data_IF_720382418291
#
_entry.id   IF_720382418291
#
_cell.length_a   1.000
_cell.length_b   1.000
_cell.length_c   1.000
_cell.angle_alpha   90.00
_cell.angle_beta   90.00
_cell.angle_gamma   90.00
#
_symmetry.space_group_name_H-M   'P 1'
#
loop_
_entity.id
_entity.type
_entity.pdbx_description
1 polymer ?
#
# COMPACT_ATOMS: atom_id res chain seq x y z
N UNK A 1 -6.70 -21.51 -39.55
CA UNK A 1 -6.27 -20.20 -40.41
C UNK A 1 -6.24 -21.32 -42.13
N UNK A 2 -5.43 -22.37 -41.82
CA UNK A 2 -5.27 -23.26 -43.20
C UNK A 2 -6.44 -23.88 -43.39
N UNK A 3 -7.07 -24.63 -42.88
CA UNK A 3 -8.56 -25.24 -43.16
C UNK A 3 -9.93 -24.34 -43.55
N UNK A 4 -9.58 -23.00 -43.30
CA UNK A 4 -10.57 -22.42 -43.35
C UNK A 4 -10.32 -21.61 -44.89
N UNK A 5 -8.97 -21.45 -44.86
CA UNK A 5 -8.44 -20.79 -46.85
C UNK A 5 -9.34 -22.09 -47.38
N UNK A 6 -8.65 -23.13 -47.30
CA UNK A 6 -8.98 -24.11 -47.92
C UNK A 6 -10.49 -24.72 -47.85
N UNK A 7 -11.87 -24.16 -46.89
CA UNK A 7 -12.69 -24.14 -47.33
C UNK A 7 -13.33 -23.29 -48.01
N UNK A 8 -13.14 -21.76 -47.51
CA UNK A 8 -13.83 -20.73 -48.78
C UNK A 8 -12.95 -20.62 -50.05
N UNK A 9 -11.62 -21.44 -50.17
CA UNK A 9 -11.68 -21.70 -51.52
C UNK A 9 -12.21 -22.65 -52.31
N UNK A 10 -12.48 -24.08 -52.03
CA UNK A 10 -13.45 -25.08 -52.45
C UNK A 10 -14.68 -24.22 -52.68
N UNK A 11 -15.16 -23.79 -51.59
CA UNK A 11 -16.87 -23.15 -51.72
C UNK A 11 -16.82 -21.69 -53.13
N UNK A 12 -15.55 -21.17 -53.12
CA UNK A 12 -15.51 -20.05 -54.26
C UNK A 12 -15.55 -21.03 -55.77
N UNK A 13 -14.75 -22.17 -55.49
CA UNK A 13 -14.62 -22.69 -57.22
C UNK A 13 -15.71 -23.27 -57.50
N UNK A 14 -16.70 -24.17 -56.68
CA UNK A 14 -17.39 -24.95 -56.93
C UNK A 14 -18.78 -23.90 -57.06
N UNK A 15 -19.37 -23.08 -56.11
CA UNK A 15 -20.89 -22.00 -56.27
C UNK A 15 -20.42 -20.65 -55.94
N UNK A 16 -18.86 -20.41 -56.47
CA UNK A 16 -18.85 -18.84 -56.41
C UNK A 16 -19.16 -17.97 -55.32
N UNK A 17 -19.56 -18.37 -54.16
CA UNK A 17 -19.90 -18.68 -53.15
C UNK A 17 -19.06 -17.80 -51.92
N UNK A 18 -18.72 -16.62 -51.88
CA UNK A 18 -17.49 -15.76 -50.89
C UNK A 18 -18.21 -15.73 -49.23
N UNK A 19 -18.18 -16.74 -48.34
CA UNK A 19 -18.57 -16.32 -47.19
C UNK A 19 -17.59 -15.23 -46.26
N UNK A 20 -18.32 -14.01 -46.21
CA UNK A 20 -17.85 -12.30 -45.76
C UNK A 20 -17.83 -12.53 -44.15
N UNK A 21 -17.87 -13.68 -43.63
CA UNK A 21 -18.24 -13.51 -42.42
C UNK A 21 -16.94 -13.56 -41.60
N UNK A 22 -15.50 -13.88 -42.37
CA UNK A 22 -14.16 -14.33 -41.66
C UNK A 22 -13.80 -12.28 -41.82
N UNK A 23 -13.98 -11.52 -42.66
CA UNK A 23 -13.44 -10.30 -42.88
C UNK A 23 -14.41 -9.53 -41.89
N UNK A 24 -15.72 -10.21 -40.98
CA UNK A 24 -15.97 -9.59 -39.66
C UNK A 24 -15.76 -9.94 -38.54
N UNK A 25 -15.01 -11.30 -38.60
CA UNK A 25 -14.97 -11.87 -37.24
C UNK A 25 -12.97 -11.21 -36.60
N UNK A 26 -12.11 -11.21 -37.82
CA UNK A 26 -11.02 -11.52 -37.52
C UNK A 26 -10.64 -9.46 -36.81
N UNK A 27 -11.23 -8.79 -37.18
CA UNK A 27 -11.46 -7.41 -36.65
C UNK A 27 -11.63 -7.27 -35.29
N UNK A 28 -13.10 -7.69 -35.04
CA UNK A 28 -13.80 -7.91 -33.64
C UNK A 28 -12.97 -8.82 -32.71
N UNK A 29 -12.03 -10.13 -33.26
CA UNK A 29 -11.44 -10.67 -32.43
C UNK A 29 -10.11 -9.62 -31.87
N UNK A 30 -9.13 -9.05 -32.85
CA UNK A 30 -8.53 -8.43 -32.59
C UNK A 30 -8.67 -7.15 -31.68
N UNK A 31 -9.71 -6.20 -32.28
CA UNK A 31 -10.22 -5.20 -31.11
C UNK A 31 -10.75 -5.68 -29.64
N UNK A 32 -11.38 -6.35 -29.69
CA UNK A 32 -11.68 -7.03 -28.58
C UNK A 32 -10.36 -7.61 -27.42
N UNK A 33 -10.04 -7.97 -28.77
CA UNK A 33 -7.83 -8.70 -27.64
C UNK A 33 -7.52 -7.53 -27.28
N UNK A 34 -7.77 -6.44 -27.98
CA UNK A 34 -6.51 -4.90 -28.11
C UNK A 34 -7.17 -4.17 -26.81
N UNK A 35 -8.83 -4.15 -26.70
CA UNK A 35 -9.89 -3.71 -25.73
C UNK A 35 -9.27 -4.10 -24.18
N UNK A 36 -9.41 -5.79 -24.22
CA UNK A 36 -8.76 -6.39 -22.99
C UNK A 36 -7.78 -6.44 -22.72
N UNK A 37 -6.76 -6.25 -23.47
CA UNK A 37 -5.27 -5.74 -23.06
C UNK A 37 -4.87 -4.33 -22.10
N UNK A 38 -5.70 -3.32 -23.19
CA UNK A 38 -5.57 -2.19 -22.76
C UNK A 38 -6.73 -2.17 -21.11
N UNK A 39 -7.34 -2.76 -20.99
CA UNK A 39 -7.99 -3.02 -19.61
C UNK A 39 -7.31 -3.51 -18.83
N UNK A 40 -6.66 -4.70 -18.55
CA UNK A 40 -5.98 -5.16 -17.89
C UNK A 40 -4.08 -4.19 -17.61
N UNK A 41 -4.18 -3.69 -18.33
CA UNK A 41 -2.97 -2.76 -18.36
C UNK A 41 -3.33 -1.32 -17.14
N UNK A 42 -4.77 -0.65 -17.94
CA UNK A 42 -4.91 0.02 -16.80
C UNK A 42 -5.43 -0.15 -15.51
N UNK A 43 -6.04 -1.40 -15.27
CA UNK A 43 -6.54 -2.07 -14.09
C UNK A 43 -5.16 -1.95 -12.64
N UNK A 44 -3.74 -2.90 -13.78
CA UNK A 44 -2.57 -2.37 -13.24
C UNK A 44 -2.19 -1.27 -12.84
N UNK A 45 -2.09 -0.54 -13.47
CA UNK A 45 -1.07 0.86 -13.28
C UNK A 45 -2.16 1.62 -12.13
N UNK A 46 -3.57 1.68 -12.43
CA UNK A 46 -4.61 2.26 -11.20
C UNK A 46 -4.40 1.22 -9.35
N UNK A 47 -4.04 0.24 -9.68
CA UNK A 47 -3.55 -1.10 -8.49
C UNK A 47 -2.56 -0.01 -7.96
N UNK A 48 -1.70 -0.15 -8.78
CA UNK A 48 0.13 0.44 -8.10
C UNK A 48 -0.23 1.78 -7.86
N UNK A 49 -0.98 2.85 -8.46
CA UNK A 49 -1.04 4.19 -7.71
C UNK A 49 -1.72 3.82 -6.29
N UNK A 50 -2.93 2.90 -5.97
CA UNK A 50 -3.28 2.69 -4.62
C UNK A 50 -2.34 2.28 -4.34
N UNK A 51 -1.67 0.88 -4.04
CA UNK A 51 -0.12 0.43 -3.36
C UNK A 51 0.61 1.84 -2.88
N UNK A 52 0.93 2.37 -3.50
CA UNK A 52 2.04 3.84 -3.13
C UNK A 52 1.16 4.54 -2.45
N UNK A 53 0.05 4.83 -2.58
CA UNK A 53 -0.74 5.74 -1.46
C UNK A 53 -1.28 4.85 -0.21
N UNK A 54 -1.67 3.96 -0.51
CA UNK A 54 -1.74 2.93 0.68
C UNK A 54 -0.50 2.74 1.89
N UNK A 55 0.41 2.81 1.15
CA UNK A 55 2.01 2.30 1.68
C UNK A 55 2.46 3.37 3.20
N UNK A 56 1.48 4.78 2.39
CA UNK A 56 2.03 6.06 3.20
C UNK A 56 1.23 6.21 4.51
N UNK A 57 0.08 4.95 4.46
CA UNK A 57 -0.85 5.03 5.50
C UNK A 57 -0.70 4.12 6.21
N UNK A 58 -0.65 2.53 5.58
CA UNK A 58 -0.50 1.63 6.21
C UNK A 58 0.65 0.69 6.17
N UNK A 59 0.76 -0.33 7.75
CA UNK A 59 1.53 -1.09 7.40
C UNK A 59 2.26 -1.73 6.24
N UNK A 60 3.31 -2.12 5.39
CA UNK A 60 3.76 -3.12 4.25
C UNK A 60 2.78 -4.35 4.62
N UNK A 61 2.81 -4.96 5.88
CA UNK A 61 2.19 -5.96 6.34
C UNK A 61 0.49 -6.30 5.96
N UNK A 62 0.23 -5.34 6.46
CA UNK A 62 -1.52 -4.80 6.48
C UNK A 62 -1.75 -4.69 4.84
N UNK A 63 -0.96 -3.99 3.98
CA UNK A 63 -1.34 -3.51 2.41
C UNK A 63 -1.07 -5.15 1.40
N UNK A 64 -0.26 -5.96 2.14
CA UNK A 64 0.05 -7.62 1.29
C UNK A 64 -0.93 -8.67 1.69
N UNK A 65 -1.57 -8.18 3.38
CA UNK A 65 -2.89 -9.01 3.88
C UNK A 65 -3.66 -8.60 3.05
N UNK A 66 -4.15 -7.50 2.92
CA UNK A 66 -5.52 -7.02 2.15
C UNK A 66 -5.70 -7.36 0.37
N UNK A 67 -4.13 -7.17 -0.12
CA UNK A 67 -3.76 -8.03 -1.45
C UNK A 67 -4.13 -9.43 -1.54
N UNK A 68 -3.56 -9.91 -0.95
CA UNK A 68 -3.65 -11.51 -0.78
C UNK A 68 -4.93 -11.84 -0.30
N UNK A 69 -5.25 -11.28 0.41
CA UNK A 69 -6.87 -11.79 0.65
C UNK A 69 -7.64 -10.76 1.22
N UNK A 70 -8.76 -10.23 0.32
CA UNK A 70 -9.41 -8.95 -0.31
C UNK A 70 -10.94 -9.43 1.06
N UNK A 71 -11.38 -10.21 0.99
CA UNK A 71 -11.96 -10.83 2.23
C UNK A 71 -11.49 -10.59 3.65
N UNK A 72 -10.52 -10.19 3.92
CA UNK A 72 -10.19 -10.57 5.22
C UNK A 72 -10.70 -9.88 6.48
N UNK A 73 -10.83 -10.27 7.22
CA UNK A 73 -11.27 -9.75 8.67
C UNK A 73 -11.05 -8.66 8.81
N UNK A 74 -9.86 -7.98 8.50
CA UNK A 74 -9.13 -6.66 8.65
C UNK A 74 -9.74 -5.85 8.06
N UNK A 75 -10.68 -6.10 6.94
CA UNK A 75 -11.71 -4.82 5.83
C UNK A 75 -13.03 -5.09 6.81
N UNK A 76 -13.36 -6.05 7.64
CA UNK A 76 -14.88 -5.84 8.05
C UNK A 76 -14.82 -5.16 9.24
N UNK A 77 -16.14 -4.16 8.95
CA UNK A 77 -16.32 -2.92 10.16
C UNK A 77 -16.91 -3.84 10.99
N UNK A 78 -15.78 -3.90 12.05
CA UNK A 78 -16.37 -4.30 13.35
C UNK A 78 -15.27 -4.57 14.26
N UNK A 79 -15.42 -4.45 15.71
CA UNK A 79 -14.34 -4.42 17.03
C UNK A 79 -13.98 -5.81 17.50
N UNK A 80 -12.74 -5.82 17.54
CA UNK A 80 -12.18 -7.45 18.11
C UNK A 80 -11.35 -6.82 19.68
N UNK A 81 -11.78 -7.80 20.35
CA UNK A 81 -11.09 -7.39 21.73
C UNK A 81 -10.02 -8.37 21.94
N UNK A 82 -8.65 -7.42 22.15
CA UNK A 82 -7.36 -8.25 21.90
C UNK A 82 -6.59 -7.24 23.06
N UNK A 83 -5.49 -8.27 23.57
CA UNK A 83 -4.50 -7.22 24.56
C UNK A 83 -3.52 -7.09 23.70
N UNK A 84 -3.41 -5.78 23.82
CA UNK A 84 -2.04 -4.89 23.26
C UNK A 84 -1.41 -4.12 23.83
N UNK A 85 -0.28 -3.56 23.09
CA UNK A 85 0.91 -2.97 24.19
C UNK A 85 0.53 -1.34 23.34
N UNK A 86 0.40 0.11 23.83
CA UNK A 86 0.30 1.21 23.05
C UNK A 86 1.64 2.01 23.30
N UNK A 87 2.17 2.72 22.22
CA UNK A 87 3.18 3.61 22.58
C UNK A 87 2.28 4.92 22.19
N UNK A 88 2.48 6.64 22.74
CA UNK A 88 2.47 7.63 22.44
C UNK A 88 3.45 8.02 22.71
N UNK A 89 3.72 8.56 21.61
CA UNK A 89 5.16 9.78 21.68
C UNK A 89 4.69 11.21 21.08
N UNK A 90 5.23 11.52 21.74
CA UNK A 90 5.27 12.89 21.15
C UNK A 90 6.62 14.40 21.33
N UNK A 91 6.77 15.41 21.03
CA UNK A 91 7.90 15.83 20.69
C UNK A 91 8.20 17.03 21.71
N UNK A 92 9.09 17.35 22.69
CA UNK A 92 8.82 17.67 23.28
C UNK A 92 9.23 19.16 23.23
N UNK A 93 8.15 20.15 24.25
CA UNK A 93 8.61 21.48 23.54
C UNK A 93 7.73 22.23 22.25
N UNK A 94 7.87 21.49 21.47
CA UNK A 94 7.12 21.23 20.22
C UNK A 94 6.00 22.68 19.68
N UNK A 95 5.50 23.09 20.28
CA UNK A 95 4.56 24.59 20.38
C UNK A 95 5.73 25.82 20.51
N UNK A 96 6.45 25.78 21.40
CA UNK A 96 7.63 26.68 21.48
C UNK A 96 8.71 26.49 20.22
N UNK A 97 8.75 25.45 19.51
CA UNK A 97 9.79 25.58 18.36
C UNK A 97 8.91 26.10 17.18
N UNK A 98 7.84 25.31 16.97
CA UNK A 98 6.53 25.90 15.91
C UNK A 98 6.40 27.77 15.74
N UNK A 99 6.68 28.36 17.11
CA UNK A 99 6.32 29.82 17.71
C UNK A 99 7.43 30.72 16.93
N UNK A 100 8.80 29.83 16.90
CA UNK A 100 9.84 30.78 16.66
C UNK A 100 10.56 30.39 15.30
N UNK A 101 10.10 29.08 14.92
CA UNK A 101 10.35 28.69 13.64
C UNK A 101 9.82 28.88 12.20
N UNK A 102 10.12 28.58 11.08
CA UNK A 102 9.66 28.84 9.74
C UNK A 102 9.24 27.60 9.77
N UNK A 103 7.88 27.80 8.93
CA UNK A 103 6.63 27.00 8.61
C UNK A 103 7.31 25.96 7.55
N UNK A 104 8.19 26.32 6.81
CA UNK A 104 8.67 25.11 6.09
C UNK A 104 10.17 24.17 6.50
N UNK A 105 10.89 25.18 7.49
CA UNK A 105 11.90 24.13 8.78
C UNK A 105 11.08 23.11 9.34
N UNK A 106 9.77 23.69 10.03
CA UNK A 106 8.86 22.74 11.27
C UNK A 106 8.28 21.61 9.95
N UNK A 107 7.90 21.57 8.74
CA UNK A 107 7.24 20.79 7.82
C UNK A 107 8.67 19.62 8.10
N UNK A 108 9.97 20.17 7.25
CA UNK A 108 11.05 19.01 7.34
C UNK A 108 11.29 18.58 8.49
N UNK A 109 11.58 19.09 9.78
CA UNK A 109 11.93 18.66 11.06
C UNK A 109 10.35 17.56 11.34
N UNK A 110 9.31 17.72 10.77
CA UNK A 110 7.89 16.61 10.88
C UNK A 110 8.24 15.40 10.42
N UNK A 111 8.55 15.93 8.95
CA UNK A 111 8.66 14.64 7.95
C UNK A 111 9.73 13.57 8.32
N UNK A 112 10.96 14.27 8.55
CA UNK A 112 12.08 13.24 8.75
C UNK A 112 11.85 12.75 10.44
N UNK A 113 11.05 13.41 11.25
CA UNK A 113 11.00 12.60 12.48
C UNK A 113 9.92 11.70 12.56
N UNK A 114 8.89 12.32 11.69
CA UNK A 114 7.45 10.57 11.39
C UNK A 114 8.39 9.65 10.55
N UNK A 115 9.11 9.80 9.82
CA UNK A 115 9.59 9.25 8.93
C UNK A 115 10.45 7.45 10.00
N UNK A 116 11.42 8.40 10.41
CA UNK A 116 12.54 7.76 11.59
C UNK A 116 11.67 6.77 12.46
N UNK A 117 10.50 7.56 13.11
CA UNK A 117 9.76 7.02 14.37
C UNK A 117 8.61 5.95 14.49
N UNK A 118 8.24 6.25 12.22
CA UNK A 118 7.06 5.11 11.84
C UNK A 118 7.55 3.80 11.64
N UNK A 119 9.31 3.93 10.31
CA UNK A 119 9.97 3.11 10.56
C UNK A 119 10.24 2.14 11.39
N UNK A 120 11.18 2.68 12.79
CA UNK A 120 10.93 1.77 13.82
C UNK A 120 9.99 1.03 14.38
N UNK A 121 8.12 1.78 14.27
CA UNK A 121 7.28 0.97 14.56
C UNK A 121 6.99 0.04 13.71
N UNK A 122 6.79 0.00 12.59
CA UNK A 122 7.03 -0.67 11.57
C UNK A 122 7.72 -2.27 11.62
N UNK A 123 9.23 -1.44 11.82
CA UNK A 123 10.50 -2.70 12.04
C UNK A 123 10.19 -3.90 13.15
N UNK A 124 9.25 -3.15 14.29
CA UNK A 124 9.36 -4.39 15.44
C UNK A 124 7.64 -4.63 15.58
N UNK A 125 7.33 -4.76 13.93
CA UNK A 125 6.03 -5.34 14.21
C UNK A 125 4.53 -4.49 14.46
N UNK A 126 5.10 -3.00 15.02
CA UNK A 126 3.62 -2.29 15.10
C UNK A 126 2.90 -1.99 14.04
N UNK A 127 1.82 -1.31 14.91
CA UNK A 127 0.80 -0.43 13.83
C UNK A 127 0.63 0.81 13.98
N UNK A 128 0.79 1.67 13.26
CA UNK A 128 0.27 3.27 13.57
C UNK A 128 -0.68 3.36 13.43
N UNK A 129 -1.55 4.02 14.65
CA UNK A 129 -2.80 4.22 14.22
C UNK A 129 -2.92 5.33 14.28
N UNK A 130 -2.73 6.18 14.24
CA UNK A 130 -2.58 7.91 13.98
C UNK A 130 -1.63 9.10 14.28
N UNK A 131 -1.30 10.07 13.88
CA UNK A 131 -0.89 11.24 13.95
C UNK A 131 -1.50 11.88 14.85
N UNK A 132 -0.79 12.76 15.64
CA UNK A 132 -1.82 13.28 16.59
C UNK A 132 -0.97 14.80 16.72
N UNK A 133 -1.00 15.80 15.67
CA UNK A 133 0.02 17.22 15.74
C UNK A 133 1.11 16.47 15.20
N UNK A 134 2.07 16.61 16.51
CA UNK A 134 3.51 16.33 16.49
C UNK A 134 3.86 14.79 17.08
N UNK A 135 2.50 13.93 17.61
CA UNK A 135 2.41 12.83 18.36
C UNK A 135 2.03 12.01 17.70
N UNK A 136 2.94 10.65 17.87
CA UNK A 136 2.15 9.12 17.67
C UNK A 136 1.50 8.68 18.25
N UNK A 137 0.37 7.81 17.84
CA UNK A 137 -0.16 6.81 18.50
C UNK A 137 0.08 5.76 17.61
N UNK A 138 0.82 4.38 18.25
CA UNK A 138 1.22 3.12 18.13
C UNK A 138 0.72 1.87 18.94
N UNK A 139 0.47 0.92 17.97
CA UNK A 139 -0.37 -0.04 18.75
C UNK A 139 0.85 -1.85 18.53
N UNK A 140 0.63 -2.59 19.43
CA UNK A 140 1.45 -3.89 19.25
C UNK A 140 0.31 -5.29 19.67
N UNK A 141 0.69 -5.76 18.86
CA UNK A 141 -0.22 -7.13 19.22
C UNK A 141 0.93 -8.52 19.45
N UNK A 142 0.07 -9.25 20.40
CA UNK A 142 1.27 -10.41 20.48
C UNK A 142 1.41 -11.51 19.55
N UNK A 143 2.61 -11.70 19.02
CA UNK A 143 2.86 -12.22 18.06
C UNK A 143 2.62 -13.80 18.42
N UNK A 144 2.48 -14.51 17.85
CA UNK A 144 2.36 -16.32 17.73
C UNK A 144 3.27 -16.50 18.66
N UNK A 145 4.41 -16.22 18.46
CA UNK A 145 6.13 -16.51 19.06
C UNK A 145 5.85 -15.93 20.27
N UNK A 146 7.15 -16.17 20.99
CA UNK A 146 7.01 -16.12 22.90
C UNK A 146 7.68 -14.69 22.48
N UNK A 147 7.71 -13.83 21.92
CA UNK A 147 7.99 -12.69 22.49
C UNK A 147 5.93 -11.78 22.46
N UNK A 148 6.53 -11.30 23.48
CA UNK A 148 5.34 -10.22 24.42
C UNK A 148 4.94 -8.81 23.39
N UNK A 149 3.96 -8.45 23.66
CA UNK A 149 3.32 -6.61 22.41
C UNK A 149 4.23 -6.14 23.44
N UNK A 150 3.86 -6.31 24.70
CA UNK A 150 4.98 -5.41 25.83
C UNK A 150 6.37 -5.18 25.51
N UNK A 151 7.15 -6.21 25.14
CA UNK A 151 8.50 -6.30 25.18
C UNK A 151 8.96 -5.53 23.46
N UNK A 152 8.19 -5.91 22.43
CA UNK A 152 8.09 -4.75 21.57
C UNK A 152 7.68 -3.53 21.23
N UNK A 153 7.15 -3.35 22.39
CA UNK A 153 6.50 -1.55 22.76
C UNK A 153 7.87 -0.83 23.22
N UNK A 154 8.55 -1.78 24.07
CA UNK A 154 9.55 -1.41 25.17
C UNK A 154 10.74 -0.82 24.23
N UNK A 155 11.41 -2.11 23.59
CA UNK A 155 12.10 -1.81 22.63
C UNK A 155 12.09 -0.39 21.60
N UNK A 156 11.08 -0.57 21.07
CA UNK A 156 10.98 0.07 19.59
C UNK A 156 10.91 1.64 20.63
N UNK A 157 10.52 1.97 22.01
CA UNK A 157 10.43 3.13 22.84
C UNK A 157 11.67 3.63 23.03
N UNK A 158 12.87 2.65 23.78
CA UNK A 158 13.79 2.74 23.50
C UNK A 158 14.66 3.18 22.58
N UNK A 159 14.49 2.78 21.13
CA UNK A 159 14.84 2.95 19.62
C UNK A 159 14.49 4.19 19.41
N UNK A 160 13.16 4.34 19.36
CA UNK A 160 13.07 5.74 19.23
C UNK A 160 13.13 6.64 20.14
N UNK A 161 13.72 7.01 21.66
CA UNK A 161 14.28 7.49 22.23
C UNK A 161 15.83 7.60 21.99
N UNK A 162 16.69 6.66 21.09
CA UNK A 162 18.02 7.22 21.47
C UNK A 162 18.18 7.81 19.20
N UNK A 163 17.00 7.54 18.90
CA UNK A 163 16.87 8.41 17.45
C UNK A 163 16.26 10.11 17.54
N UNK A 164 15.45 9.97 19.06
CA UNK A 164 14.91 11.31 19.29
C UNK A 164 16.66 12.05 19.47
N UNK A 165 17.15 11.22 19.94
CA UNK A 165 18.91 12.06 20.79
C UNK A 165 19.78 12.45 19.67
N UNK A 166 19.72 11.85 18.94
CA UNK A 166 20.66 12.02 17.44
C UNK A 166 19.97 12.90 16.08
N UNK A 167 18.79 12.99 16.47
CA UNK A 167 17.33 14.44 15.98
C UNK A 167 17.94 15.56 16.46
N UNK A 168 17.61 15.71 17.77
CA UNK A 168 17.85 16.99 18.82
C UNK A 168 19.08 16.87 18.42
N UNK A 169 20.29 16.81 18.11
CA UNK A 169 21.61 16.77 18.29
C UNK A 169 22.28 17.56 16.47
N UNK A 170 21.25 17.10 15.47
CA UNK A 170 20.64 17.48 14.09
C UNK A 170 20.47 18.89 14.21
N UNK A 171 19.44 19.10 14.98
CA UNK A 171 18.34 20.70 14.81
C UNK A 171 18.78 21.83 15.90
N UNK A 172 19.90 21.70 16.77
CA UNK A 172 20.58 22.61 17.74
C UNK A 172 21.35 23.44 17.18
#
# INVERSE_FOLDING_TARGET
>A
ISSYLLINFTLFVYSGLQIPVFNILIPVIFTSGFIMIYLMYDSQVKMGQLEGSLQSYLPPVVVKEIKNNPDSDLLKIGGERKRISVIFSDIVQFTKFTDEADPTEVQLVLDEYFSIMVGLVFDNGGIVDKYMGDGILAFFENPPDSVTSAQLATKTAIQMQKQAVILNNKYK
#
